data_IF_149712919704
#
_entry.id   IF_149712919704
#
_cell.length_a   1.000
_cell.length_b   1.000
_cell.length_c   1.000
_cell.angle_alpha   90.00
_cell.angle_beta   90.00
_cell.angle_gamma   90.00
#
_symmetry.space_group_name_H-M   'P 1'
#
loop_
_entity.id
_entity.type
_entity.pdbx_description
1 polymer ?
#
# COMPACT_ATOMS: atom_id res chain seq x y z
N UNK A 1 25.87 -38.03 25.69
CA UNK A 1 26.55 -36.48 25.15
C UNK A 1 26.12 -36.58 23.47
N UNK A 2 25.25 -36.88 22.58
CA UNK A 2 24.59 -37.30 21.85
C UNK A 2 23.44 -36.02 21.28
N UNK A 3 22.55 -36.20 22.49
CA UNK A 3 21.42 -35.87 22.30
C UNK A 3 21.57 -34.26 22.87
N UNK A 4 22.28 -33.45 23.19
CA UNK A 4 22.31 -32.24 23.50
C UNK A 4 22.84 -31.51 22.48
N UNK A 5 23.87 -31.90 21.31
CA UNK A 5 24.10 -31.55 19.82
C UNK A 5 22.54 -31.28 18.98
N UNK A 6 21.55 -32.34 19.07
CA UNK A 6 20.98 -32.31 18.68
C UNK A 6 19.50 -31.18 19.00
N UNK A 7 19.27 -31.22 20.22
CA UNK A 7 18.90 -29.78 20.68
C UNK A 7 19.19 -28.69 20.64
N UNK A 8 20.48 -28.23 20.51
CA UNK A 8 21.19 -26.89 19.66
C UNK A 8 20.97 -26.95 18.31
N UNK A 9 21.12 -27.99 17.82
CA UNK A 9 20.80 -28.11 15.89
C UNK A 9 19.03 -27.63 15.61
N UNK A 10 18.33 -28.00 16.74
CA UNK A 10 17.27 -27.68 16.65
C UNK A 10 16.98 -26.33 16.76
N UNK A 11 17.89 -26.02 18.00
CA UNK A 11 17.19 -24.52 18.24
C UNK A 11 17.94 -23.73 17.10
N UNK A 12 18.95 -23.64 16.85
CA UNK A 12 19.28 -23.21 15.97
C UNK A 12 18.93 -22.58 14.29
N UNK A 13 18.38 -24.05 14.29
CA UNK A 13 17.57 -23.52 12.95
C UNK A 13 15.76 -23.07 13.42
N UNK A 14 15.61 -22.69 14.42
CA UNK A 14 14.47 -22.27 14.95
C UNK A 14 14.69 -20.58 15.05
N UNK A 15 15.93 -20.45 15.28
CA UNK A 15 16.17 -18.91 15.09
C UNK A 15 16.45 -18.67 13.41
N UNK A 16 16.09 -18.78 12.52
CA UNK A 16 15.92 -18.54 11.06
C UNK A 16 14.55 -18.05 10.99
N UNK A 17 13.60 -18.43 11.54
CA UNK A 17 11.93 -17.89 11.77
C UNK A 17 12.52 -16.53 11.68
N UNK A 18 13.16 -15.85 11.67
CA UNK A 18 13.43 -14.60 12.29
C UNK A 18 11.75 -13.82 10.93
N UNK A 19 10.60 -13.21 11.60
CA UNK A 19 9.75 -12.25 11.77
C UNK A 19 9.97 -11.90 10.08
N UNK A 20 10.19 -12.33 8.74
CA UNK A 20 10.10 -11.77 7.72
C UNK A 20 9.34 -10.27 7.71
N UNK A 21 9.62 -9.79 7.23
CA UNK A 21 9.17 -8.23 7.23
C UNK A 21 7.78 -8.62 6.01
N UNK A 22 6.87 -8.52 7.06
CA UNK A 22 5.11 -8.40 5.79
C UNK A 22 5.37 -7.78 4.23
N UNK A 23 6.16 -6.48 4.99
CA UNK A 23 6.99 -5.93 3.18
C UNK A 23 8.10 -5.79 3.16
N UNK A 24 8.40 -7.46 3.17
CA UNK A 24 10.00 -7.61 2.46
C UNK A 24 10.50 -6.56 0.98
N UNK A 25 11.84 -6.35 1.37
CA UNK A 25 12.20 -5.72 -0.06
C UNK A 25 12.28 -6.28 -1.26
N UNK A 26 11.99 -5.43 -2.62
CA UNK A 26 11.74 -6.39 -3.60
C UNK A 26 10.46 -6.80 -4.02
N UNK A 27 9.36 -6.58 -2.77
CA UNK A 27 8.18 -7.13 -3.26
C UNK A 27 7.14 -5.89 -3.93
N UNK A 28 6.22 -6.63 -5.05
CA UNK A 28 5.59 -5.68 -5.85
C UNK A 28 3.96 -5.32 -5.30
N UNK A 29 3.36 -4.27 -5.42
CA UNK A 29 2.30 -4.07 -4.72
C UNK A 29 1.15 -3.51 -6.29
N UNK A 30 0.35 -4.19 -6.50
CA UNK A 30 -0.36 -4.08 -7.06
C UNK A 30 -1.94 -3.43 -6.78
N UNK A 31 -2.46 -1.93 -7.57
CA UNK A 31 -3.63 -1.94 -6.99
C UNK A 31 -4.19 -1.19 -6.13
N UNK A 32 -4.74 -0.49 -6.20
CA UNK A 32 -5.61 0.27 -4.73
C UNK A 32 -6.13 2.04 -5.54
N UNK A 33 -7.39 1.84 -6.36
CA UNK A 33 -8.65 2.63 -6.43
C UNK A 33 -9.41 2.46 -4.84
N UNK A 34 -10.08 3.58 -4.11
CA UNK A 34 -10.72 3.66 -3.43
C UNK A 34 -12.03 2.61 -3.72
N UNK A 35 -11.82 1.92 -2.36
CA UNK A 35 -13.17 0.56 -3.06
C UNK A 35 -14.86 0.95 -2.80
N UNK A 36 -14.24 2.39 -1.81
CA UNK A 36 -15.83 3.17 -2.01
C UNK A 36 -16.28 3.34 -3.41
N UNK A 37 -15.57 2.97 -4.20
CA UNK A 37 -15.57 3.37 -5.54
C UNK A 37 -16.26 2.17 -6.70
N UNK A 38 -15.25 0.60 -6.14
CA UNK A 38 -15.96 -0.03 -6.61
C UNK A 38 -16.99 -0.93 -6.40
N UNK A 39 -17.93 -0.05 -5.21
CA UNK A 39 -19.22 -0.53 -5.23
C UNK A 39 -20.35 0.24 -6.12
N UNK A 40 -19.66 1.31 -6.43
CA UNK A 40 -20.04 1.78 -7.95
C UNK A 40 -20.44 1.43 -9.63
N UNK A 41 -19.26 -0.05 -9.27
CA UNK A 41 -19.15 -0.75 -10.78
C UNK A 41 -20.64 -0.76 -11.28
N UNK A 42 -21.79 -1.02 -10.59
CA UNK A 42 -23.28 -1.74 -11.26
C UNK A 42 -23.98 -0.21 -11.22
N UNK A 43 -23.51 0.94 -11.13
CA UNK A 43 -24.41 2.25 -10.69
C UNK A 43 -23.76 3.02 -11.91
N UNK A 44 -22.28 3.26 -12.68
CA UNK A 44 -21.95 4.26 -13.40
C UNK A 44 -20.67 4.00 -13.89
N UNK A 45 -20.05 4.93 -14.54
CA UNK A 45 -18.57 5.20 -14.88
C UNK A 45 -17.81 4.78 -13.68
N UNK A 46 -16.53 4.05 -13.27
CA UNK A 46 -15.88 3.93 -12.03
C UNK A 46 -14.40 4.39 -12.46
N UNK A 47 -14.02 5.66 -11.72
CA UNK A 47 -12.46 5.81 -11.51
C UNK A 47 -11.77 4.89 -10.95
N UNK A 48 -10.81 4.42 -11.98
CA UNK A 48 -10.15 3.53 -11.43
C UNK A 48 -8.34 4.36 -11.28
N UNK A 49 -8.07 4.16 -10.02
CA UNK A 49 -6.38 4.45 -10.08
C UNK A 49 -5.50 3.49 -10.14
N UNK A 50 -4.67 3.30 -11.10
CA UNK A 50 -3.65 2.33 -11.40
C UNK A 50 -2.39 2.77 -10.65
N UNK A 51 -2.68 2.20 -9.14
CA UNK A 51 -1.52 2.41 -8.93
C UNK A 51 -1.03 1.20 -8.44
N UNK A 52 1.00 1.39 -8.84
CA UNK A 52 2.02 0.28 -8.56
C UNK A 52 3.05 0.64 -7.50
N UNK A 53 3.04 -0.18 -6.24
CA UNK A 53 4.13 0.03 -5.50
C UNK A 53 5.72 -1.01 -5.66
N UNK A 54 6.20 -0.62 -5.00
CA UNK A 54 7.59 -1.32 -4.93
C UNK A 54 8.24 -1.05 -3.45
N UNK A 55 8.66 -1.97 -2.39
CA UNK A 55 9.36 -2.42 -1.49
C UNK A 55 10.63 -2.10 -1.85
N UNK A 56 11.61 -1.16 -1.41
CA UNK A 56 12.83 -0.48 -1.53
C UNK A 56 13.60 -0.87 -0.93
N UNK A 57 13.53 -1.14 0.49
CA UNK A 57 13.74 -1.97 1.87
C UNK A 57 12.74 -2.53 2.60
N UNK A 58 12.94 -3.23 3.06
CA UNK A 58 11.89 -3.80 4.26
C UNK A 58 11.46 -2.76 4.92
N UNK A 59 9.91 -2.92 4.92
CA UNK A 59 8.87 -2.09 5.42
C UNK A 59 8.94 -0.32 4.36
N UNK A 60 9.49 -0.43 3.55
CA UNK A 60 9.58 1.04 2.69
C UNK A 60 8.90 0.93 1.49
N UNK A 61 7.64 1.34 0.91
CA UNK A 61 7.55 1.09 -0.36
C UNK A 61 6.79 2.09 -0.95
N UNK A 62 7.62 2.53 -1.67
CA UNK A 62 7.07 3.57 -2.82
C UNK A 62 6.09 3.33 -4.11
N UNK A 63 5.36 4.27 -3.82
CA UNK A 63 4.01 4.10 -4.68
C UNK A 63 3.96 5.24 -5.62
N UNK A 64 3.68 4.60 -6.79
CA UNK A 64 3.33 6.08 -8.18
C UNK A 64 2.05 5.63 -8.48
N UNK A 65 0.94 5.98 -8.98
CA UNK A 65 -0.51 6.18 -9.40
C UNK A 65 -0.46 7.02 -10.61
N UNK A 66 -1.08 6.35 -11.86
CA UNK A 66 -1.74 6.96 -12.76
C UNK A 66 -3.37 7.54 -12.70
N UNK A 67 -3.80 8.48 -12.66
CA UNK A 67 -4.96 8.76 -12.74
C UNK A 67 -5.59 9.36 -14.24
N UNK A 68 -6.72 9.13 -14.22
CA UNK A 68 -7.55 9.42 -15.84
C UNK A 68 -9.30 9.87 -15.03
N UNK A 69 -9.21 11.63 -15.36
CA UNK A 69 -10.61 11.27 -15.37
C UNK A 69 -11.48 10.48 -15.79
N UNK A 70 -12.57 10.29 -15.61
CA UNK A 70 -13.42 9.38 -16.49
C UNK A 70 -14.01 10.28 -17.33
N UNK A 71 -14.46 11.91 -17.26
CA UNK A 71 -15.15 12.25 -18.16
C UNK A 71 -14.14 12.68 -19.73
N UNK A 72 -12.79 12.73 -19.20
CA UNK A 72 -11.62 13.39 -20.17
C UNK A 72 -10.66 12.51 -19.84
N UNK A 73 -9.70 11.93 -21.05
CA UNK A 73 -9.19 11.37 -20.98
C UNK A 73 -7.24 11.84 -21.44
N UNK A 74 -7.81 13.39 -21.47
CA UNK A 74 -6.38 14.31 -22.01
C UNK A 74 -6.05 14.41 -20.51
N UNK A 75 -6.95 14.31 -19.17
CA UNK A 75 -6.90 15.08 -17.96
C UNK A 75 -6.09 13.82 -17.16
N UNK A 76 -4.82 13.54 -17.30
CA UNK A 76 -3.54 11.90 -16.83
C UNK A 76 -2.99 13.19 -15.37
N UNK A 77 -3.06 12.49 -14.54
CA UNK A 77 -2.01 12.95 -13.51
C UNK A 77 -1.29 11.32 -12.63
N UNK A 78 -0.22 12.16 -12.89
CA UNK A 78 0.75 11.32 -11.84
C UNK A 78 0.81 11.44 -10.30
N UNK A 79 0.58 10.92 -9.35
CA UNK A 79 0.86 10.51 -8.23
C UNK A 79 2.02 9.99 -7.65
N UNK A 80 3.04 10.76 -6.58
CA UNK A 80 3.85 9.78 -6.19
C UNK A 80 3.97 9.67 -5.13
N UNK A 81 4.03 8.40 -3.53
CA UNK A 81 3.74 8.18 -1.83
C UNK A 81 4.94 7.10 -1.83
N UNK A 82 5.22 7.27 -0.36
CA UNK A 82 5.71 6.51 0.44
C UNK A 82 4.30 5.69 1.08
N UNK A 83 4.90 4.75 1.69
CA UNK A 83 4.15 4.07 3.14
C UNK A 83 5.19 3.34 3.61
N UNK A 84 5.05 3.83 4.69
CA UNK A 84 6.35 2.98 5.95
C UNK A 84 5.51 1.85 6.94
N UNK A 85 5.55 0.82 7.01
CA UNK A 85 4.97 -0.39 7.72
C UNK A 85 5.80 -0.89 8.86
N UNK A 86 6.93 -0.04 9.42
CA UNK A 86 8.07 -0.38 10.50
C UNK A 86 7.39 -0.21 11.76
N UNK A 87 6.14 -0.15 11.88
CA UNK A 87 5.67 0.42 13.31
C UNK A 87 5.66 -0.69 14.18
N UNK A 88 6.52 -0.62 15.43
CA UNK A 88 6.81 -2.03 16.38
C UNK A 88 5.65 -2.51 16.95
N UNK A 89 4.81 -1.49 17.58
CA UNK A 89 4.00 -1.51 18.31
C UNK A 89 2.62 -2.20 17.53
N UNK A 90 2.29 -2.46 16.52
CA UNK A 90 1.12 -2.88 15.62
C UNK A 90 1.54 -3.06 14.56
N UNK A 91 0.94 -4.51 14.29
CA UNK A 91 1.90 -5.03 12.77
C UNK A 91 0.56 -4.49 11.90
N UNK A 92 0.98 -4.16 10.58
CA UNK A 92 -0.11 -3.76 9.63
C UNK A 92 0.11 -2.39 9.69
N UNK A 93 0.61 -1.32 10.67
CA UNK A 93 0.02 -0.06 10.72
C UNK A 93 1.51 -0.03 9.89
N UNK A 94 0.89 1.15 8.88
CA UNK A 94 1.86 2.05 8.46
C UNK A 94 1.34 3.97 8.41
N UNK A 95 2.49 4.37 8.40
CA UNK A 95 2.30 5.99 7.76
C UNK A 95 2.73 5.81 6.43
N UNK A 96 1.87 7.20 5.82
CA UNK A 96 2.19 7.61 4.58
C UNK A 96 2.03 9.26 4.39
N UNK A 97 3.11 9.59 2.73
CA UNK A 97 3.03 10.53 2.67
C UNK A 97 3.23 10.22 1.24
N UNK A 98 2.42 11.78 0.37
CA UNK A 98 2.56 11.52 -1.35
C UNK A 98 2.22 13.19 -1.62
N UNK A 99 2.69 13.28 -2.92
CA UNK A 99 2.47 14.21 -3.80
C UNK A 99 1.61 13.82 -4.30
N UNK A 100 -0.16 14.44 -4.63
CA UNK A 100 -0.69 13.91 -5.82
C UNK A 100 -0.83 15.24 -7.19
N UNK A 101 -0.90 14.97 -8.20
CA UNK A 101 -0.54 16.14 -9.48
C UNK A 101 0.64 16.63 -9.83
N UNK A 102 1.69 15.71 -9.28
CA UNK A 102 3.11 15.81 -9.59
C UNK A 102 3.39 16.40 -11.09
N UNK A 103 2.63 15.21 -12.03
CA UNK A 103 2.63 15.67 -13.30
C UNK A 103 1.25 15.90 -13.73
N UNK A 104 0.97 17.45 -14.16
CA UNK A 104 -0.40 17.09 -14.94
C UNK A 104 0.09 17.50 -16.08
N UNK A 105 -1.07 16.58 -17.12
CA UNK A 105 -1.10 17.14 -18.70
C UNK A 105 -1.61 18.77 -18.40
N UNK A 106 -2.17 19.14 -17.67
CA UNK A 106 -3.08 20.26 -17.95
C UNK A 106 -3.12 21.48 -17.07
N UNK A 107 -2.39 21.55 -16.06
CA UNK A 107 -1.28 22.07 -15.10
C UNK A 107 -1.87 22.42 -14.07
N UNK A 108 -2.73 21.14 -13.49
CA UNK A 108 -3.16 21.16 -11.78
C UNK A 108 -1.91 21.40 -11.23
N UNK A 109 -2.64 22.27 -9.78
CA UNK A 109 -1.91 22.31 -8.62
C UNK A 109 -1.37 20.83 -8.02
N UNK A 110 -0.21 20.86 -7.56
CA UNK A 110 0.73 19.58 -6.59
C UNK A 110 0.17 20.09 -5.51
N UNK A 111 -0.90 18.62 -5.43
CA UNK A 111 -1.13 18.68 -3.41
C UNK A 111 -0.10 17.38 -2.42
N UNK A 112 -0.19 17.67 -1.54
CA UNK A 112 0.34 17.37 -0.60
C UNK A 112 -0.71 15.97 0.00
N UNK A 113 -0.36 14.66 0.49
CA UNK A 113 -1.47 14.06 1.47
C UNK A 113 -0.15 13.21 2.48
N UNK A 114 -1.05 13.56 3.80
CA UNK A 114 -0.16 12.27 4.80
C UNK A 114 -1.23 11.50 5.39
N UNK A 115 -0.60 10.37 6.42
CA UNK A 115 -1.71 9.52 6.32
C UNK A 115 -1.60 8.52 7.62
N UNK A 116 -2.49 7.51 7.69
CA UNK A 116 -2.01 6.31 8.14
C UNK A 116 -3.24 4.94 8.04
N UNK A 117 -2.61 4.19 8.53
CA UNK A 117 -3.92 3.21 7.75
C UNK A 117 -3.20 1.53 8.30
N UNK A 118 -4.05 0.80 8.24
CA UNK A 118 -3.69 -0.51 8.92
C UNK A 118 -4.07 -1.60 7.12
N UNK A 119 -2.87 -2.63 7.07
CA UNK A 119 -2.57 -3.41 6.22
C UNK A 119 -3.24 -4.39 6.78
N UNK A 120 -4.18 -5.25 6.02
CA UNK A 120 -4.27 -6.65 6.52
C UNK A 120 -4.56 -7.81 5.41
N UNK A 121 -3.93 -8.73 5.17
CA UNK A 121 -4.19 -10.02 4.22
C UNK A 121 -5.20 -10.11 4.18
N UNK A 122 -5.78 -10.87 3.15
CA UNK A 122 -7.11 -11.42 2.81
C UNK A 122 -6.90 -12.93 2.55
N UNK A 123 -6.43 -13.57 3.47
CA UNK A 123 -6.05 -15.06 3.36
C UNK A 123 -7.07 -15.62 2.79
N UNK A 124 -8.59 -15.43 2.99
CA UNK A 124 -9.67 -16.55 2.77
C UNK A 124 -9.65 -16.58 1.11
N UNK A 125 -9.21 -15.58 0.52
CA UNK A 125 -8.88 -15.60 -0.89
C UNK A 125 -7.77 -15.82 -1.18
N UNK A 126 -6.52 -15.10 -0.80
CA UNK A 126 -5.23 -15.37 -1.09
C UNK A 126 -4.21 -14.42 -0.03
N UNK A 127 -3.06 -14.96 0.60
CA UNK A 127 -2.41 -14.30 0.86
C UNK A 127 -1.50 -12.88 0.23
N UNK A 128 -1.92 -13.08 -1.14
CA UNK A 128 -1.63 -11.96 -1.55
C UNK A 128 -2.21 -10.73 -2.06
N UNK A 129 -4.11 -10.94 -1.54
CA UNK A 129 -4.71 -9.92 -1.52
C UNK A 129 -4.73 -9.28 -0.42
N UNK A 130 -4.74 -7.96 -0.51
CA UNK A 130 -4.96 -6.90 0.94
C UNK A 130 -6.21 -6.07 0.41
N UNK A 131 -6.51 -5.71 1.93
CA UNK A 131 -7.29 -4.72 2.23
C UNK A 131 -6.49 -3.57 3.18
N UNK A 132 -6.77 -2.00 2.93
CA UNK A 132 -6.00 -0.71 3.63
C UNK A 132 -7.23 0.11 4.53
N UNK A 133 -7.88 -0.09 5.21
CA UNK A 133 -8.30 1.00 5.69
C UNK A 133 -7.64 2.27 6.09
N UNK A 134 -7.37 3.09 6.05
CA UNK A 134 -6.95 4.48 5.30
C UNK A 134 -7.62 6.13 6.16
N UNK A 135 -6.59 6.67 7.16
CA UNK A 135 -7.21 8.43 7.03
C UNK A 135 -6.07 8.90 6.99
N UNK A 136 -7.04 9.57 5.63
CA UNK A 136 -5.76 10.82 4.83
C UNK A 136 -5.67 11.93 5.04
N UNK A 137 -4.56 12.90 5.13
CA UNK A 137 -4.84 14.45 5.51
C UNK A 137 -4.58 15.13 4.05
N UNK A 138 -5.52 16.10 2.83
CA UNK A 138 -4.70 16.83 2.27
C UNK A 138 -4.68 17.62 2.39
N UNK A 139 -3.04 18.55 2.43
CA UNK A 139 -3.08 19.92 2.45
C UNK A 139 -4.30 21.09 2.06
N UNK A 140 -4.72 20.62 1.22
CA UNK A 140 -5.93 21.53 0.28
C UNK A 140 -7.19 21.17 0.78
N UNK A 141 -7.25 19.76 1.08
CA UNK A 141 -9.15 19.03 1.18
C UNK A 141 -9.02 18.91 2.31
N UNK A 142 -8.23 19.19 3.78
CA UNK A 142 -8.55 18.53 4.52
C UNK A 142 -8.81 17.12 4.56
N UNK A 143 -9.21 16.40 5.61
CA UNK A 143 -9.33 14.68 6.35
C UNK A 143 -10.24 13.95 5.37
N UNK A 144 -10.01 13.24 5.01
CA UNK A 144 -10.48 12.30 4.08
C UNK A 144 -10.22 10.27 4.15
N UNK A 145 -11.40 9.78 4.61
CA UNK A 145 -11.00 8.63 4.75
C UNK A 145 -11.31 7.59 3.54
N UNK A 146 -10.36 6.46 3.17
CA UNK A 146 -10.42 5.34 1.70
C UNK A 146 -9.96 4.17 2.44
N UNK A 147 -10.38 3.02 1.41
CA UNK A 147 -10.55 1.73 1.53
C UNK A 147 -9.82 1.18 0.48
N UNK A 148 -8.21 1.10 0.76
CA UNK A 148 -7.30 0.40 -0.27
C UNK A 148 -7.77 -1.01 -0.52
N UNK A 149 -7.58 -1.57 -1.50
CA UNK A 149 -7.86 -2.89 -2.02
C UNK A 149 -5.92 -3.01 -3.02
N UNK A 150 -6.13 -4.26 -2.94
CA UNK A 150 -4.46 -4.62 -4.15
C UNK A 150 -4.17 -6.03 -3.81
N UNK A 151 -2.92 -6.00 -4.28
CA UNK A 151 -2.28 -7.62 -4.29
C UNK A 151 -0.63 -7.22 -4.41
N UNK A 152 -0.07 -7.85 -3.49
CA UNK A 152 1.30 -7.98 -3.17
C UNK A 152 1.78 -9.55 -4.04
N UNK A 153 2.93 -9.05 -4.46
CA UNK A 153 3.86 -9.99 -5.21
C UNK A 153 5.54 -10.10 -4.59
#
# INVERSE_FOLDING_TARGET
MKNLFTLCACAFLTFTLSAQSEQAAGSYYLGSGNALDLVNIFGGAVEMDATIGYAVIDDLVVTGSINSDASDAAEMHLDLGVRYFGLSFMNGLFVQAGASNLLSAMGGDMSIEVGVGKYFSLGAVSDRFYVDPQINYNLDNGFETKIGLGLRF
#
